data_IF_721794915748
#
_entry.id   IF_721794915748
#
_cell.length_a   1.000
_cell.length_b   1.000
_cell.length_c   1.000
_cell.angle_alpha   90.00
_cell.angle_beta   90.00
_cell.angle_gamma   90.00
#
_symmetry.space_group_name_H-M   'P 1'
#
loop_
_entity.id
_entity.type
_entity.pdbx_description
1 polymer ?
#
# COMPACT_ATOMS: atom_id res chain seq x y z
N UNK A 1 -13.32 -2.75 -23.40
CA UNK A 1 -13.57 -1.92 -24.79
C UNK A 1 -15.74 -2.32 -25.20
N UNK A 2 -15.84 -3.06 -26.19
CA UNK A 2 -16.28 -3.04 -26.63
C UNK A 2 -18.00 -3.28 -25.53
N UNK A 3 -17.58 -4.23 -24.72
CA UNK A 3 -18.94 -4.74 -23.85
C UNK A 3 -19.41 -3.35 -23.01
N UNK A 4 -18.40 -2.59 -22.70
CA UNK A 4 -18.65 -1.05 -21.55
C UNK A 4 -19.78 -0.31 -22.42
N UNK A 5 -19.50 -0.14 -24.00
CA UNK A 5 -20.26 0.48 -25.01
C UNK A 5 -21.65 0.30 -24.96
N UNK A 6 -21.66 -1.09 -25.10
CA UNK A 6 -23.27 -2.01 -25.23
C UNK A 6 -24.02 -1.85 -23.99
N UNK A 7 -23.16 -1.89 -23.02
CA UNK A 7 -23.85 -1.71 -21.74
C UNK A 7 -24.15 0.17 -21.60
N UNK A 8 -23.52 1.01 -22.06
CA UNK A 8 -23.88 2.36 -21.71
C UNK A 8 -25.08 2.82 -22.79
N UNK A 9 -25.05 1.85 -23.74
CA UNK A 9 -25.77 2.41 -25.01
C UNK A 9 -27.21 2.08 -24.16
N UNK A 10 -27.40 0.24 -23.72
CA UNK A 10 -28.13 -0.50 -23.58
C UNK A 10 -29.06 0.14 -21.93
N UNK A 11 -28.14 1.20 -21.59
CA UNK A 11 -28.38 1.91 -19.86
C UNK A 11 -29.41 3.21 -20.50
N UNK A 12 -28.58 3.59 -21.30
CA UNK A 12 -29.19 5.40 -22.03
C UNK A 12 -30.63 4.87 -22.54
N UNK A 13 -30.23 3.88 -23.29
CA UNK A 13 -32.05 3.99 -24.65
C UNK A 13 -33.03 3.44 -23.11
N UNK A 14 -32.36 2.65 -22.36
CA UNK A 14 -33.74 2.60 -21.41
C UNK A 14 -34.43 3.68 -20.72
N UNK A 15 -33.11 4.26 -20.28
CA UNK A 15 -33.45 5.80 -19.71
C UNK A 15 -34.09 6.51 -20.28
N UNK A 16 -33.91 6.68 -21.76
CA UNK A 16 -34.36 7.29 -22.60
C UNK A 16 -36.33 7.01 -22.72
N UNK A 17 -36.29 5.73 -22.93
CA UNK A 17 -38.03 4.82 -23.43
C UNK A 17 -38.43 4.98 -21.80
N UNK A 18 -38.00 5.26 -20.73
CA UNK A 18 -38.58 5.22 -19.52
C UNK A 18 -39.13 6.66 -19.31
N UNK A 19 -38.39 7.43 -19.87
CA UNK A 19 -38.56 8.55 -19.60
C UNK A 19 -39.27 9.18 -20.38
N UNK A 20 -39.79 9.36 -21.62
CA UNK A 20 -40.65 9.62 -22.45
C UNK A 20 -41.98 8.49 -22.10
N UNK A 21 -41.98 7.43 -21.48
CA UNK A 21 -42.91 6.70 -21.41
C UNK A 21 -43.89 7.24 -20.22
N UNK A 22 -42.91 7.83 -19.10
CA UNK A 22 -43.29 8.82 -17.80
C UNK A 22 -44.39 9.69 -18.30
N UNK A 23 -43.50 10.66 -19.07
CA UNK A 23 -43.65 11.60 -19.61
C UNK A 23 -44.90 12.07 -20.29
N UNK A 24 -45.23 10.95 -21.34
CA UNK A 24 -46.58 10.53 -21.86
C UNK A 24 -47.62 10.55 -21.00
N UNK A 25 -47.53 9.49 -19.72
CA UNK A 25 -48.69 8.98 -18.75
C UNK A 25 -48.81 10.29 -17.88
N UNK A 26 -48.21 11.34 -17.55
CA UNK A 26 -48.46 12.48 -17.06
C UNK A 26 -48.88 13.31 -17.94
N UNK A 27 -48.87 13.86 -19.43
CA UNK A 27 -49.01 14.87 -20.26
C UNK A 27 -49.95 14.64 -20.58
N UNK A 28 -50.53 12.80 -20.81
CA UNK A 28 -51.85 12.75 -21.01
C UNK A 28 -52.82 12.49 -20.48
N UNK A 29 -51.97 12.36 -18.66
CA UNK A 29 -53.42 12.11 -17.90
C UNK A 29 -53.97 10.57 -18.38
N UNK A 30 -53.42 9.60 -18.64
CA UNK A 30 -53.70 8.16 -19.20
C UNK A 30 -52.60 7.08 -18.41
N UNK A 31 -53.35 6.30 -17.72
CA UNK A 31 -53.20 5.32 -16.89
C UNK A 31 -52.21 4.42 -17.94
N UNK A 32 -50.90 3.80 -17.22
CA UNK A 32 -49.60 2.85 -17.79
C UNK A 32 -50.55 1.90 -18.35
N UNK A 33 -51.66 1.37 -17.84
CA UNK A 33 -52.47 -0.37 -18.47
C UNK A 33 -53.24 0.11 -19.77
N UNK A 34 -53.97 1.24 -19.83
CA UNK A 34 -54.63 2.32 -21.26
C UNK A 34 -53.51 2.11 -22.41
N UNK A 35 -52.34 3.19 -22.34
CA UNK A 35 -51.61 2.91 -22.61
C UNK A 35 -50.79 1.79 -23.35
N UNK A 36 -51.08 0.87 -22.91
CA UNK A 36 -50.71 -0.65 -23.39
C UNK A 36 -51.58 -0.95 -24.37
N UNK A 37 -52.63 -0.64 -24.30
CA UNK A 37 -53.91 -0.97 -25.21
C UNK A 37 -53.83 -0.10 -26.48
N UNK A 38 -53.53 1.18 -26.41
CA UNK A 38 -53.83 2.16 -27.49
C UNK A 38 -52.07 2.07 -28.08
N UNK A 39 -50.79 1.27 -27.75
CA UNK A 39 -49.89 0.37 -28.55
C UNK A 39 -50.18 -0.60 -29.42
N UNK A 40 -51.30 -0.96 -29.18
CA UNK A 40 -51.37 -2.35 -29.64
C UNK A 40 -52.59 -1.91 -31.03
N UNK A 41 -52.95 -0.91 -31.31
CA UNK A 41 -53.91 -0.25 -31.97
C UNK A 41 -52.95 0.53 -33.46
N UNK A 42 -51.62 1.29 -32.76
CA UNK A 42 -51.10 2.30 -33.75
C UNK A 42 -49.21 1.24 -33.55
N UNK A 43 -49.19 0.72 -34.47
CA UNK A 43 -48.55 -0.32 -34.50
C UNK A 43 -46.99 0.66 -35.14
N UNK A 44 -47.58 1.99 -36.13
CA UNK A 44 -46.35 2.52 -36.52
C UNK A 44 -45.63 3.71 -36.26
N UNK A 45 -46.92 4.03 -35.49
CA UNK A 45 -46.35 5.14 -34.77
C UNK A 45 -45.22 4.71 -33.66
N UNK A 46 -45.72 3.46 -32.99
CA UNK A 46 -44.50 3.02 -31.57
C UNK A 46 -43.24 2.85 -32.70
N UNK A 47 -43.29 2.37 -33.88
CA UNK A 47 -41.77 1.56 -34.79
C UNK A 47 -41.21 2.67 -34.98
N UNK A 48 -41.79 3.64 -35.57
CA UNK A 48 -40.95 4.87 -35.84
C UNK A 48 -40.35 5.56 -34.52
N UNK A 49 -41.09 5.62 -33.53
CA UNK A 49 -40.81 6.17 -32.26
C UNK A 49 -39.84 5.50 -31.48
N UNK A 50 -39.42 4.29 -31.56
CA UNK A 50 -38.60 3.49 -30.77
C UNK A 50 -37.26 3.69 -32.11
N UNK A 51 -37.39 3.89 -32.96
CA UNK A 51 -36.53 3.59 -34.39
C UNK A 51 -35.48 4.96 -34.11
N UNK A 52 -36.45 5.90 -33.38
CA UNK A 52 -35.94 7.54 -33.20
C UNK A 52 -34.98 7.38 -31.82
N UNK A 53 -35.75 6.51 -30.99
CA UNK A 53 -34.82 6.81 -29.60
C UNK A 53 -33.66 6.19 -29.65
N UNK A 54 -33.65 5.46 -30.31
CA UNK A 54 -32.36 3.86 -30.82
C UNK A 54 -31.66 5.04 -31.44
N UNK A 55 -31.93 5.62 -32.60
CA UNK A 55 -31.11 6.56 -33.01
C UNK A 55 -30.34 7.78 -32.70
N UNK A 56 -31.42 8.52 -31.12
CA UNK A 56 -30.72 9.44 -30.35
C UNK A 56 -29.57 8.31 -29.23
N UNK A 57 -29.84 7.46 -29.11
CA UNK A 57 -29.21 6.24 -28.14
C UNK A 57 -28.10 6.36 -28.58
N UNK A 58 -28.01 6.20 -30.02
CA UNK A 58 -26.58 5.52 -30.94
C UNK A 58 -26.00 6.86 -30.97
N UNK A 59 -26.61 7.85 -31.48
CA UNK A 59 -25.98 8.91 -31.63
C UNK A 59 -24.98 9.93 -30.54
N UNK A 60 -25.63 9.77 -29.26
CA UNK A 60 -25.23 9.88 -28.09
C UNK A 60 -24.21 8.99 -27.38
N UNK A 61 -24.03 7.81 -27.56
CA UNK A 61 -23.13 7.10 -27.25
C UNK A 61 -22.06 6.73 -28.43
N UNK A 62 -21.96 7.02 -29.56
CA UNK A 62 -21.27 7.44 -30.79
C UNK A 62 -20.29 8.75 -29.85
N UNK A 63 -20.98 10.41 -29.59
CA UNK A 63 -20.24 10.89 -29.22
C UNK A 63 -19.44 10.98 -27.79
N UNK A 64 -20.30 9.90 -27.06
CA UNK A 64 -19.65 10.04 -25.61
C UNK A 64 -18.31 8.92 -26.34
N UNK A 65 -18.26 8.32 -27.03
CA UNK A 65 -17.25 7.37 -27.36
C UNK A 65 -15.62 7.30 -28.04
N UNK A 66 -16.45 9.20 -28.71
CA UNK A 66 -15.20 9.76 -29.35
C UNK A 66 -14.68 10.67 -28.61
N UNK A 67 -15.58 11.32 -27.21
CA UNK A 67 -14.61 11.88 -26.39
C UNK A 67 -14.06 11.24 -24.69
N UNK A 68 -14.94 9.66 -24.69
CA UNK A 68 -14.16 9.08 -23.66
C UNK A 68 -12.56 8.46 -24.35
N UNK A 69 -12.83 8.23 -25.86
CA UNK A 69 -11.38 7.97 -26.46
C UNK A 69 -10.29 8.81 -26.16
N UNK A 70 -11.05 10.21 -26.13
CA UNK A 70 -9.47 11.62 -26.74
C UNK A 70 -9.11 11.44 -24.91
N UNK A 71 -10.47 11.69 -23.58
CA UNK A 71 -9.30 11.48 -22.54
C UNK A 71 -9.07 10.72 -22.14
N UNK A 72 -9.28 9.46 -22.75
CA UNK A 72 -8.16 8.06 -22.08
C UNK A 72 -6.78 8.05 -22.88
N UNK A 73 -6.87 8.78 -23.95
CA UNK A 73 -5.93 9.01 -24.96
C UNK A 73 -4.28 9.97 -24.13
N UNK A 74 -5.42 11.21 -23.83
CA UNK A 74 -4.50 12.17 -22.86
C UNK A 74 -3.78 11.84 -21.21
N UNK A 75 -4.84 10.88 -20.87
CA UNK A 75 -4.49 10.29 -19.35
C UNK A 75 -3.48 8.96 -19.62
N UNK A 76 -3.67 8.41 -20.56
CA UNK A 76 -2.55 7.24 -20.86
C UNK A 76 -1.04 8.23 -21.06
N UNK A 77 -1.62 9.24 -22.22
CA UNK A 77 0.18 9.97 -22.18
C UNK A 77 0.25 11.02 -21.10
N UNK A 78 -0.46 11.71 -20.33
CA UNK A 78 -0.07 11.69 -19.39
C UNK A 78 0.82 11.49 -18.28
N UNK A 79 0.13 9.95 -18.01
CA UNK A 79 1.21 8.90 -16.89
C UNK A 79 1.91 8.68 -17.61
N UNK A 80 2.55 8.25 -19.26
CA UNK A 80 3.69 8.33 -19.57
C UNK A 80 4.45 9.42 -19.62
N UNK A 81 4.10 10.55 -19.55
CA UNK A 81 5.03 11.73 -19.34
C UNK A 81 5.54 11.81 -18.03
N UNK A 82 4.30 11.42 -16.90
CA UNK A 82 4.94 11.45 -15.22
C UNK A 82 6.14 10.60 -15.32
N UNK A 83 5.66 9.12 -15.78
CA UNK A 83 6.74 8.40 -15.78
C UNK A 83 8.30 8.89 -16.25
N UNK A 84 8.38 9.87 -17.39
CA UNK A 84 9.20 10.51 -17.70
C UNK A 84 9.55 11.92 -17.18
N UNK A 85 9.33 12.19 -15.89
CA UNK A 85 9.47 13.27 -15.13
C UNK A 85 9.36 14.66 -16.02
N UNK A 86 8.11 14.74 -17.03
CA UNK A 86 7.85 15.90 -17.55
C UNK A 86 6.62 16.41 -16.82
N UNK A 87 6.08 17.37 -16.81
CA UNK A 87 5.20 18.33 -16.47
C UNK A 87 3.86 17.94 -16.73
N UNK A 88 2.63 17.67 -16.01
CA UNK A 88 1.44 17.42 -16.36
C UNK A 88 0.72 18.10 -16.73
N UNK A 89 -0.19 18.45 -17.54
CA UNK A 89 -1.20 19.49 -17.69
C UNK A 89 -2.50 19.46 -16.65
N UNK A 90 -2.28 18.60 -16.11
CA UNK A 90 -4.01 18.67 -15.23
C UNK A 90 -3.16 19.13 -13.74
N UNK A 91 -3.46 19.73 -13.17
CA UNK A 91 -3.26 20.44 -11.79
C UNK A 91 -3.68 19.39 -10.50
N UNK A 92 -4.29 18.46 -10.95
CA UNK A 92 -4.87 17.52 -10.11
C UNK A 92 -3.75 16.50 -9.83
N UNK A 93 -3.01 15.79 -10.82
CA UNK A 93 -2.62 15.01 -11.02
C UNK A 93 -0.97 15.60 -10.51
N UNK A 94 -0.61 16.77 -11.29
CA UNK A 94 0.48 17.25 -11.07
C UNK A 94 0.92 17.49 -9.07
N UNK A 95 0.03 17.64 -8.20
CA UNK A 95 -0.14 17.62 -6.50
C UNK A 95 0.13 16.22 -6.89
N UNK A 96 -0.71 15.21 -6.85
CA UNK A 96 -0.60 14.18 -6.68
C UNK A 96 0.53 13.71 -6.66
N UNK A 97 1.35 13.76 -8.08
CA UNK A 97 2.64 13.45 -8.20
C UNK A 97 3.58 13.77 -7.63
N UNK A 98 3.40 15.07 -6.91
CA UNK A 98 4.50 15.80 -6.20
C UNK A 98 4.40 15.13 -4.84
N UNK A 99 2.99 15.16 -4.55
CA UNK A 99 3.17 14.54 -2.84
C UNK A 99 3.69 13.11 -2.88
N UNK A 100 4.09 12.38 -3.91
CA UNK A 100 4.08 10.88 -3.87
C UNK A 100 5.64 11.05 -3.81
N UNK A 101 6.10 11.86 -4.58
CA UNK A 101 7.96 12.30 -4.48
C UNK A 101 7.76 12.76 -3.12
N UNK A 102 7.50 13.99 -2.72
CA UNK A 102 7.79 14.35 -1.30
C UNK A 102 7.42 12.67 -0.47
N UNK A 103 6.70 12.32 -0.32
CA UNK A 103 6.44 11.02 0.54
C UNK A 103 7.80 9.73 -0.17
N UNK A 104 7.98 10.06 -0.96
CA UNK A 104 9.31 8.77 -1.52
C UNK A 104 10.37 9.32 -1.07
N UNK A 105 10.92 11.02 -1.13
CA UNK A 105 11.97 11.00 -0.29
C UNK A 105 12.24 10.99 1.12
N UNK A 106 11.18 11.04 1.78
CA UNK A 106 11.04 11.36 2.95
C UNK A 106 11.08 9.92 3.91
N UNK A 107 10.33 8.91 2.43
CA UNK A 107 10.55 7.77 3.42
C UNK A 107 12.05 6.83 2.61
N UNK A 108 13.05 7.52 1.85
CA UNK A 108 14.13 7.07 1.98
C UNK A 108 15.34 7.87 2.67
N UNK A 109 15.04 9.21 3.33
CA UNK A 109 15.35 9.78 4.18
C UNK A 109 15.79 8.73 5.92
N UNK A 110 14.41 8.48 6.28
CA UNK A 110 13.68 7.26 7.13
C UNK A 110 14.54 6.30 6.98
N UNK A 111 14.42 5.63 5.77
CA UNK A 111 15.06 4.47 5.61
C UNK A 111 16.77 3.89 5.89
N UNK A 112 17.24 5.37 5.13
CA UNK A 112 18.99 5.60 5.61
C UNK A 112 19.29 6.11 6.92
N UNK A 113 18.11 6.71 7.48
CA UNK A 113 18.65 7.24 8.66
C UNK A 113 18.49 5.99 9.79
N UNK A 114 17.41 5.09 9.27
CA UNK A 114 17.18 3.72 10.28
C UNK A 114 18.19 2.52 10.12
N UNK A 115 18.90 3.08 8.67
CA UNK A 115 20.14 1.69 8.59
C UNK A 115 21.17 2.39 9.21
N UNK A 116 21.35 3.34 9.12
CA UNK A 116 22.66 3.94 9.84
C UNK A 116 22.77 3.62 11.64
N UNK A 117 21.61 4.01 11.97
CA UNK A 117 21.29 4.26 13.13
C UNK A 117 21.67 2.31 13.27
N UNK A 118 20.74 1.37 12.91
CA UNK A 118 21.34 -0.24 13.13
C UNK A 118 22.61 -0.24 12.64
N UNK A 119 23.47 0.30 11.81
CA UNK A 119 24.70 0.10 11.80
C UNK A 119 25.53 0.46 13.30
N UNK A 120 25.41 1.52 13.83
CA UNK A 120 26.26 1.82 15.00
C UNK A 120 25.40 1.35 16.14
N UNK A 121 25.00 0.65 16.44
CA UNK A 121 23.93 0.00 17.63
C UNK A 121 24.89 -1.37 17.20
N UNK A 122 24.76 -1.86 16.36
CA UNK A 122 25.39 -3.38 15.99
C UNK A 122 27.23 -3.15 16.38
N UNK A 123 28.16 -1.97 15.58
CA UNK A 123 28.63 -1.93 15.59
C UNK A 123 30.10 -1.46 17.51
N UNK A 124 28.38 -1.23 18.04
CA UNK A 124 28.82 -0.46 19.69
C UNK A 124 28.51 -2.03 20.02
N UNK A 125 27.40 -2.87 20.15
CA UNK A 125 26.84 -3.46 20.73
C UNK A 125 28.34 -4.66 20.18
N UNK A 126 29.04 -4.88 19.25
CA UNK A 126 30.16 -5.92 18.61
C UNK A 126 30.85 -5.82 19.77
N UNK A 127 31.62 -4.31 20.15
CA UNK A 127 32.81 -3.50 20.65
C UNK A 127 32.33 -4.04 22.22
N UNK A 128 31.46 -4.10 22.97
CA UNK A 128 30.72 -4.46 24.05
C UNK A 128 30.86 -5.83 24.51
N UNK A 129 30.42 -6.81 23.32
CA UNK A 129 30.57 -8.17 23.36
C UNK A 129 31.56 -8.67 23.16
N UNK A 130 32.50 -8.24 22.74
CA UNK A 130 34.07 -8.61 22.58
C UNK A 130 34.82 -8.41 23.73
N UNK A 131 34.16 -7.41 24.52
CA UNK A 131 34.96 -6.56 26.18
C UNK A 131 34.50 -7.83 27.09
N UNK A 132 33.39 -8.15 27.14
CA UNK A 132 32.05 -9.13 27.90
C UNK A 132 33.22 -10.28 27.75
N UNK A 133 32.90 -10.73 26.86
CA UNK A 133 33.78 -11.85 26.51
C UNK A 133 34.99 -12.23 26.59
N UNK A 134 36.09 -11.25 26.38
CA UNK A 134 37.16 -11.24 27.01
C UNK A 134 37.34 -11.56 28.38
N UNK A 135 36.51 -10.48 28.93
CA UNK A 135 36.73 -10.02 30.54
C UNK A 135 36.06 -11.66 31.73
N UNK A 136 35.16 -12.44 30.86
CA UNK A 136 34.29 -13.59 31.29
C UNK A 136 35.61 -14.58 31.03
N UNK A 137 35.60 -14.71 29.96
CA UNK A 137 37.08 -15.72 29.22
C UNK A 137 38.26 -15.84 30.43
N UNK A 138 39.00 -14.86 30.44
CA UNK A 138 39.92 -14.35 31.42
C UNK A 138 39.42 -14.84 33.02
N UNK A 139 38.79 -14.18 33.33
CA UNK A 139 37.85 -15.07 34.46
C UNK A 139 37.63 -16.19 34.90
N UNK A 140 37.34 -17.06 33.94
CA UNK A 140 37.03 -18.27 34.13
C UNK A 140 38.36 -18.74 33.93
N UNK A 141 39.02 -18.61 32.98
CA UNK A 141 40.78 -19.15 32.67
C UNK A 141 41.08 -19.40 34.23
N UNK A 142 41.33 -17.72 34.92
CA UNK A 142 41.66 -17.60 36.06
C UNK A 142 41.53 -18.75 37.42
N UNK A 143 39.83 -18.66 36.99
CA UNK A 143 39.62 -19.49 38.05
C UNK A 143 39.98 -21.37 38.04
N UNK A 144 39.72 -21.56 36.68
CA UNK A 144 40.02 -22.73 36.09
C UNK A 144 41.64 -22.91 36.80
N UNK A 145 42.10 -22.02 36.38
CA UNK A 145 43.80 -21.81 36.75
C UNK A 145 43.83 -22.26 38.62
N UNK A 146 43.37 -21.41 38.95
CA UNK A 146 43.47 -21.33 40.44
C UNK A 146 42.77 -22.71 40.82
N UNK A 147 41.61 -23.64 40.70
CA UNK A 147 41.40 -24.91 40.72
C UNK A 147 42.24 -25.72 40.57
N UNK A 148 42.62 -25.91 39.48
CA UNK A 148 44.20 -26.85 39.05
C UNK A 148 45.27 -26.63 39.90
N UNK A 149 45.35 -25.34 40.48
CA UNK A 149 46.68 -25.16 41.35
C UNK A 149 46.16 -26.09 42.82
N UNK A 150 44.79 -25.52 43.76
CA UNK A 150 44.56 -26.26 44.35
C UNK A 150 44.43 -27.74 44.27
N UNK A 151 44.20 -28.20 43.32
CA UNK A 151 44.11 -29.70 43.08
C UNK A 151 45.38 -30.30 43.16
N UNK A 152 46.25 -29.20 42.11
CA UNK A 152 48.22 -29.97 41.78
C UNK A 152 49.09 -29.39 43.41
N UNK A 153 48.29 -28.30 44.28
CA UNK A 153 49.00 -28.03 45.56
C UNK A 153 48.48 -28.95 46.68
N UNK A 154 47.91 -29.72 46.73
CA UNK A 154 47.53 -30.68 47.46
C UNK A 154 47.93 -32.37 47.30
N UNK A 155 48.38 -32.40 46.43
CA UNK A 155 49.68 -33.44 46.13
C UNK A 155 50.96 -32.80 46.71
N UNK A 156 51.45 -31.77 46.61
CA UNK A 156 52.72 -31.48 47.02
C UNK A 156 52.96 -31.00 48.92
N UNK A 157 51.93 -30.13 49.14
CA UNK A 157 51.52 -29.85 50.42
C UNK A 157 51.09 -30.49 51.88
N UNK A 158 51.44 -32.14 52.16
CA UNK A 158 51.43 -33.00 52.89
C UNK A 158 52.51 -32.69 53.85
N UNK A 159 52.90 -31.36 53.60
CA UNK A 159 54.02 -31.07 54.71
C UNK A 159 54.57 -29.39 55.06
N UNK A 160 53.50 -28.79 56.17
CA UNK A 160 53.87 -26.93 56.32
C UNK A 160 53.17 -26.39 56.13
N UNK A 161 52.11 -25.77 56.33
CA UNK A 161 52.05 -24.18 56.21
C UNK A 161 50.54 -24.15 56.72
N UNK A 162 50.34 -24.99 58.43
CA UNK A 162 48.97 -24.49 58.73
C UNK A 162 49.42 -23.54 59.86
N UNK A 163 48.65 -22.85 59.72
CA UNK A 163 47.75 -21.90 61.03
C UNK A 163 48.10 -20.36 61.27
N UNK A 164 49.28 -19.75 60.28
CA UNK A 164 49.56 -18.00 60.80
C UNK A 164 48.80 -17.53 59.89
N UNK A 165 48.34 -17.74 58.52
CA UNK A 165 47.81 -17.11 57.55
C UNK A 165 46.44 -16.75 57.99
N UNK A 166 45.90 -17.93 58.56
CA UNK A 166 44.04 -17.46 58.87
C UNK A 166 43.44 -15.92 59.70
N UNK A 167 44.68 -16.03 60.76
CA UNK A 167 44.43 -14.94 61.91
C UNK A 167 44.63 -12.96 61.17
N UNK A 168 44.71 -13.01 59.83
CA UNK A 168 45.31 -11.98 59.34
C UNK A 168 44.01 -10.88 58.63
N UNK A 169 43.39 -12.06 58.16
CA UNK A 169 42.06 -11.88 56.98
C UNK A 169 40.94 -11.33 57.74
N UNK A 170 40.69 -11.69 58.94
CA UNK A 170 39.37 -11.03 59.91
C UNK A 170 39.62 -9.75 60.86
N UNK A 171 40.30 -9.11 60.18
CA UNK A 171 40.80 -7.95 61.40
C UNK A 171 40.65 -6.84 60.14
N UNK A 172 40.01 -6.87 58.98
CA UNK A 172 39.64 -5.77 58.29
C UNK A 172 38.47 -5.90 57.53
N UNK A 173 37.54 -5.80 58.51
CA UNK A 173 36.27 -5.53 58.35
C UNK A 173 35.60 -4.37 58.99
#
# INVERSE_FOLDING_TARGET
MKKSIIKTFTVLFIIIVLVDVLLFSITSGVSTASIMGEIANNFYGIWIFLSVAGLLALVFTFFNFLENSKIKRDFYEDIQRVSQNQEPEHPELKALHLRLKEMSVELQELSSQKSANKAEIVETERKRISRELHDSVSQELFAATMILSSVTGNEAESSNLTQDQILTQTRLV
#
